data_IF_372397798000
#
_entry.id   IF_372397798000
#
_cell.length_a   1.000
_cell.length_b   1.000
_cell.length_c   1.000
_cell.angle_alpha   90.00
_cell.angle_beta   90.00
_cell.angle_gamma   90.00
#
_symmetry.space_group_name_H-M   'P 1'
#
loop_
_entity.id
_entity.type
_entity.pdbx_description
1 polymer ?
#
# COMPACT_ATOMS: atom_id res chain seq x y z
N UNK A 1 -1.03 -16.76 -14.54
CA UNK A 1 -1.19 -15.93 -12.47
C UNK A 1 -1.71 -14.63 -12.55
N UNK A 2 -2.28 -14.14 -11.74
CA UNK A 2 -3.00 -12.95 -12.02
C UNK A 2 -2.20 -11.55 -11.16
N UNK A 3 -1.90 -10.65 -11.87
CA UNK A 3 -1.23 -9.45 -10.71
C UNK A 3 -1.55 -9.92 -9.35
N UNK A 4 -2.81 -9.77 -9.07
CA UNK A 4 -2.97 -10.22 -7.59
C UNK A 4 -2.30 -11.11 -6.80
N UNK A 5 -2.08 -12.28 -7.79
CA UNK A 5 -1.55 -13.47 -7.04
C UNK A 5 -0.20 -13.42 -7.01
N UNK A 6 0.34 -12.50 -8.31
CA UNK A 6 1.74 -12.40 -7.96
C UNK A 6 1.92 -11.15 -6.66
N UNK A 7 1.27 -10.49 -6.30
CA UNK A 7 1.58 -9.66 -5.47
C UNK A 7 1.57 -10.03 -4.48
N UNK A 8 0.43 -11.26 -3.87
CA UNK A 8 -0.12 -12.28 -2.86
C UNK A 8 1.26 -13.02 -2.79
N UNK A 9 2.24 -13.65 -3.37
CA UNK A 9 3.16 -14.58 -3.22
C UNK A 9 4.68 -13.37 -3.26
N UNK A 10 4.73 -12.63 -3.46
CA UNK A 10 5.92 -11.30 -3.63
C UNK A 10 5.67 -10.88 -2.03
N UNK A 11 4.60 -10.73 -1.25
CA UNK A 11 4.34 -10.03 0.09
C UNK A 11 4.54 -11.11 1.08
N UNK A 12 3.61 -12.40 0.32
CA UNK A 12 3.69 -13.63 1.35
C UNK A 12 2.48 -13.30 2.43
N UNK A 13 1.51 -12.56 1.79
CA UNK A 13 0.06 -12.62 2.36
C UNK A 13 -1.37 -12.41 1.54
N UNK A 14 -1.94 -13.16 2.12
CA UNK A 14 -3.55 -13.06 0.83
C UNK A 14 -4.19 -11.46 1.21
N UNK A 15 -4.53 -11.07 0.23
CA UNK A 15 -5.14 -9.83 -0.11
C UNK A 15 -6.76 -9.85 0.73
N UNK A 16 -7.16 -11.18 0.56
CA UNK A 16 -8.76 -11.40 0.66
C UNK A 16 -9.10 -11.57 2.24
N UNK A 17 -7.78 -12.08 3.25
CA UNK A 17 -8.28 -11.73 4.65
C UNK A 17 -8.54 -11.09 5.19
N UNK A 18 -9.15 -9.79 4.73
CA UNK A 18 -9.03 -8.64 5.29
C UNK A 18 -10.69 -8.12 4.77
N UNK A 19 -11.64 -7.31 5.72
CA UNK A 19 -11.44 -7.52 7.35
C UNK A 19 -11.73 -8.73 7.50
N UNK A 20 -11.78 -9.81 8.24
CA UNK A 20 -12.11 -10.87 8.93
C UNK A 20 -12.42 -10.13 10.63
N UNK A 21 -13.01 -10.74 11.48
CA UNK A 21 -12.86 -10.56 13.13
C UNK A 21 -11.46 -10.57 13.62
N UNK A 22 -10.09 -10.54 13.29
CA UNK A 22 -9.21 -10.24 13.71
C UNK A 22 -8.53 -9.37 13.95
N UNK A 23 -8.93 -8.02 13.62
CA UNK A 23 -8.39 -6.66 13.59
C UNK A 23 -9.18 -6.04 15.19
N UNK A 24 -8.12 -5.81 15.79
CA UNK A 24 -8.28 -4.76 17.33
C UNK A 24 -9.31 -4.04 17.55
N UNK A 25 -9.41 -3.28 16.05
CA UNK A 25 -9.37 -1.64 16.95
C UNK A 25 -10.58 -1.07 15.08
N UNK A 26 -12.06 -0.60 15.48
CA UNK A 26 -12.53 0.24 14.61
C UNK A 26 -12.23 1.20 14.96
N UNK A 27 -11.45 2.09 14.47
CA UNK A 27 -11.87 3.80 14.81
C UNK A 27 -12.69 4.52 13.56
N UNK A 28 -13.70 5.57 14.21
CA UNK A 28 -14.68 6.30 12.58
C UNK A 28 -13.98 7.35 12.59
N UNK A 29 -13.51 8.06 11.75
CA UNK A 29 -12.66 9.69 11.43
C UNK A 29 -13.42 9.74 10.26
N UNK A 30 -14.04 11.27 10.80
CA UNK A 30 -14.89 12.35 9.95
C UNK A 30 -13.62 12.98 8.85
N UNK A 31 -13.85 12.69 7.27
CA UNK A 31 -13.52 13.28 6.45
C UNK A 31 -13.69 14.48 6.78
N UNK A 32 -12.50 15.77 6.46
CA UNK A 32 -12.96 17.16 5.89
C UNK A 32 -13.47 17.26 4.84
N UNK A 33 -14.00 16.38 3.66
CA UNK A 33 -14.18 16.60 2.25
C UNK A 33 -15.21 15.68 2.07
N UNK A 34 -15.95 14.84 2.98
CA UNK A 34 -16.99 13.50 2.87
C UNK A 34 -17.64 13.78 3.80
N UNK A 35 -18.68 13.58 3.35
CA UNK A 35 -20.14 12.94 4.50
C UNK A 35 -19.96 11.50 5.10
N UNK A 36 -19.29 10.98 4.58
CA UNK A 36 -18.90 9.51 5.19
C UNK A 36 -18.02 9.16 5.87
N UNK A 37 -18.19 8.64 6.55
CA UNK A 37 -16.81 8.02 7.91
C UNK A 37 -16.23 7.07 7.34
N UNK A 38 -14.56 7.00 7.21
CA UNK A 38 -13.63 6.01 7.03
C UNK A 38 -13.68 5.40 8.36
N UNK A 39 -13.81 3.75 8.31
CA UNK A 39 -13.15 2.82 9.33
C UNK A 39 -11.81 2.29 9.00
N UNK A 40 -11.22 2.22 10.62
CA UNK A 40 -10.05 2.12 10.13
C UNK A 40 -9.68 0.98 11.38
N UNK A 41 -9.28 -0.11 10.32
CA UNK A 41 -9.02 -1.12 11.43
C UNK A 41 -7.49 -1.70 10.97
N UNK A 42 -6.76 -1.75 12.37
CA UNK A 42 -5.15 -2.57 12.54
C UNK A 42 -4.78 -3.34 13.41
N UNK A 43 -3.36 -4.06 12.72
CA UNK A 43 -3.14 -4.82 13.65
C UNK A 43 -1.92 -4.77 13.33
N UNK A 44 -0.51 -4.61 14.56
CA UNK A 44 0.70 -5.19 14.64
C UNK A 44 1.06 -6.38 14.34
N UNK A 45 2.13 -7.11 13.57
CA UNK A 45 2.70 -8.14 12.99
C UNK A 45 3.75 -8.79 14.15
N UNK A 46 3.68 -10.00 14.54
CA UNK A 46 5.02 -10.53 15.27
C UNK A 46 5.95 -10.47 14.09
N UNK A 47 6.11 -10.71 12.94
CA UNK A 47 6.76 -10.96 12.07
C UNK A 47 6.45 -9.33 10.99
N UNK A 48 7.58 -9.07 10.40
CA UNK A 48 7.50 -7.96 9.37
C UNK A 48 7.22 -8.23 8.30
N UNK A 49 5.57 -7.95 7.40
CA UNK A 49 5.90 -8.43 6.41
C UNK A 49 7.01 -7.86 5.10
N UNK A 50 7.95 -8.50 4.07
CA UNK A 50 8.58 -8.10 3.21
C UNK A 50 9.95 -7.77 4.02
N UNK A 51 9.73 -8.44 5.13
CA UNK A 51 11.07 -7.61 6.31
C UNK A 51 11.40 -6.40 6.45
N UNK A 52 10.19 -5.97 6.29
CA UNK A 52 10.08 -3.86 6.25
C UNK A 52 8.80 -3.94 7.28
N UNK A 53 7.32 -4.53 7.08
CA UNK A 53 6.61 -3.98 7.31
C UNK A 53 5.87 -4.68 8.45
N UNK A 54 5.82 -3.49 9.80
CA UNK A 54 4.93 -4.20 10.91
C UNK A 54 3.70 -4.25 10.79
N UNK A 55 3.20 -3.22 10.77
CA UNK A 55 1.52 -3.10 10.45
C UNK A 55 0.71 -2.74 9.43
N UNK A 56 -0.54 -3.57 9.40
CA UNK A 56 -1.20 -3.50 8.65
C UNK A 56 -2.49 -2.22 8.82
N UNK A 57 -2.78 -1.21 8.50
CA UNK A 57 -4.21 -0.99 8.29
C UNK A 57 -5.13 -0.76 7.52
N UNK A 58 -6.29 -0.84 7.33
CA UNK A 58 -7.50 -1.28 6.46
C UNK A 58 -8.64 -0.51 7.01
N UNK A 59 -8.55 0.56 5.70
CA UNK A 59 -9.27 1.69 5.73
C UNK A 59 -10.99 1.15 4.78
N UNK A 60 -12.07 1.08 5.25
CA UNK A 60 -13.40 1.21 4.82
C UNK A 60 -14.20 1.99 4.38
N UNK A 61 -15.04 2.12 3.83
CA UNK A 61 -16.21 3.33 3.51
C UNK A 61 -17.04 2.59 3.49
N UNK A 62 -18.14 2.97 4.07
CA UNK A 62 -19.34 2.69 4.34
C UNK A 62 -20.25 2.54 3.42
N UNK A 63 -19.94 3.00 2.19
CA UNK A 63 -20.92 2.68 1.38
C UNK A 63 -19.91 2.28 -0.31
N UNK A 64 -18.38 2.17 -0.04
CA UNK A 64 -18.03 1.68 -1.63
C UNK A 64 -17.41 0.45 -0.93
N UNK A 65 -17.81 -0.56 -1.28
CA UNK A 65 -16.35 -2.15 -1.61
C UNK A 65 -15.00 -1.96 -1.97
N UNK A 66 -14.86 -0.56 -1.71
CA UNK A 66 -13.63 -0.44 -2.11
C UNK A 66 -12.45 -0.34 -0.84
N UNK A 67 -12.04 -1.41 -0.36
CA UNK A 67 -10.93 -1.50 0.62
C UNK A 67 -9.63 -1.01 0.31
N UNK A 68 -8.89 -0.35 1.06
CA UNK A 68 -7.39 0.49 1.38
C UNK A 68 -6.74 -0.39 2.00
N UNK A 69 -5.87 -0.90 1.50
CA UNK A 69 -4.54 -2.01 2.27
C UNK A 69 -3.31 -1.37 2.43
N UNK A 70 -2.98 -1.15 3.73
CA UNK A 70 -1.58 -0.46 4.13
C UNK A 70 -0.72 -1.15 4.81
N UNK A 71 0.19 -1.55 4.45
CA UNK A 71 1.25 -1.78 4.98
C UNK A 71 2.20 -1.29 6.00
N UNK A 72 2.88 -1.07 6.78
CA UNK A 72 2.89 0.65 7.30
C UNK A 72 4.44 -0.39 8.57
N UNK A 73 5.30 0.54 7.87
CA UNK A 73 6.68 0.82 8.65
C UNK A 73 6.61 2.39 9.50
N UNK A 74 6.19 2.22 10.79
CA UNK A 74 5.53 3.59 11.43
C UNK A 74 7.48 4.54 12.11
N UNK A 75 8.51 3.68 11.77
CA UNK A 75 9.81 3.80 12.05
C UNK A 75 10.58 3.78 11.16
N UNK A 76 10.49 4.35 9.78
CA UNK A 76 11.90 4.04 8.68
C UNK A 76 12.76 4.72 8.66
N UNK A 77 13.90 3.53 8.69
CA UNK A 77 15.25 4.23 8.62
C UNK A 77 16.06 3.73 7.15
N UNK A 78 16.78 4.47 7.33
CA UNK A 78 17.33 4.60 5.52
C UNK A 78 18.82 3.29 5.54
N UNK A 79 18.83 2.58 6.71
CA UNK A 79 19.22 1.01 6.66
C UNK A 79 18.30 -0.07 6.01
N UNK A 80 16.76 0.40 5.91
CA UNK A 80 16.30 -0.55 4.94
C UNK A 80 16.35 0.05 3.72
N UNK A 81 16.49 0.97 3.16
CA UNK A 81 16.89 1.22 1.55
C UNK A 81 17.18 0.17 1.50
N UNK A 82 17.64 -1.24 0.94
CA UNK A 82 18.21 -1.98 0.29
C UNK A 82 17.02 -3.11 -0.17
N UNK A 83 16.00 -2.83 1.32
CA UNK A 83 14.61 -3.28 1.18
C UNK A 83 13.49 -3.16 0.37
N UNK A 84 13.76 -1.64 0.46
CA UNK A 84 13.24 -0.57 -0.56
C UNK A 84 13.05 -0.99 -2.06
N UNK A 85 14.80 -1.16 -2.41
CA UNK A 85 14.73 -1.21 -3.74
C UNK A 85 14.42 -2.51 -4.45
N UNK A 86 14.11 -3.73 -3.26
CA UNK A 86 13.76 -4.47 -3.68
C UNK A 86 12.53 -5.19 -3.70
N UNK A 87 11.92 -4.21 -3.02
CA UNK A 87 10.09 -3.63 -2.89
C UNK A 87 10.05 -2.85 -4.48
N UNK A 88 10.49 -2.21 -4.70
CA UNK A 88 10.79 -1.29 -6.20
C UNK A 88 10.42 -2.43 -7.39
N UNK A 89 11.53 -3.33 -7.08
CA UNK A 89 12.35 -4.20 -8.01
C UNK A 89 11.17 -5.06 -8.14
N UNK A 90 10.66 -5.83 -6.98
CA UNK A 90 9.24 -6.96 -7.54
C UNK A 90 8.31 -6.18 -7.87
N UNK A 91 7.42 -5.10 -7.55
CA UNK A 91 6.80 -4.18 -7.83
C UNK A 91 7.13 -3.80 -9.63
N UNK A 92 7.98 -3.51 -10.15
CA UNK A 92 8.33 -3.41 -11.25
C UNK A 92 8.18 -4.92 -12.27
N UNK A 93 8.44 -5.80 -11.61
CA UNK A 93 8.18 -7.05 -12.16
C UNK A 93 7.05 -7.68 -12.55
N UNK A 94 5.84 -7.04 -11.70
CA UNK A 94 4.92 -7.41 -11.17
C UNK A 94 3.92 -6.91 -12.59
N UNK A 95 4.22 -5.25 -11.96
CA UNK A 95 3.18 -4.25 -12.52
C UNK A 95 3.85 -3.69 -13.94
N UNK A 96 4.98 -3.63 -14.39
CA UNK A 96 6.11 -2.66 -15.10
C UNK A 96 6.39 -1.71 -14.53
N UNK A 97 6.63 -0.48 -15.27
CA UNK A 97 6.95 0.61 -15.11
C UNK A 97 5.87 1.48 -14.12
N UNK A 98 6.16 2.43 -13.24
CA UNK A 98 5.15 3.10 -12.61
C UNK A 98 4.62 4.34 -13.70
N UNK A 99 3.74 4.99 -12.95
CA UNK A 99 2.72 6.06 -13.75
C UNK A 99 4.21 7.06 -14.23
N UNK A 100 4.64 7.62 -13.73
CA UNK A 100 6.44 8.30 -14.31
C UNK A 100 6.80 7.60 -15.26
N UNK A 101 6.37 5.96 -15.23
CA UNK A 101 7.21 5.42 -16.74
C UNK A 101 8.69 5.22 -15.95
N UNK A 102 8.98 5.08 -14.70
CA UNK A 102 10.13 4.43 -13.67
C UNK A 102 10.45 2.60 -13.78
N UNK A 103 11.52 2.23 -13.90
CA UNK A 103 11.39 0.94 -14.01
C UNK A 103 12.48 0.07 -12.92
N UNK A 104 13.23 1.51 -12.36
CA UNK A 104 13.98 1.23 -11.66
C UNK A 104 14.17 2.72 -10.09
N UNK A 105 14.63 2.17 -8.90
CA UNK A 105 14.93 3.87 -8.30
C UNK A 105 15.89 4.37 -8.82
N UNK A 106 15.68 5.29 -8.80
CA UNK A 106 16.85 6.22 -9.57
C UNK A 106 17.66 6.73 -8.54
N UNK A 107 19.31 7.12 -8.21
CA UNK A 107 20.15 7.91 -7.33
C UNK A 107 19.80 9.04 -6.85
N UNK A 108 19.12 9.82 -7.51
CA UNK A 108 18.23 11.35 -7.12
C UNK A 108 17.23 10.82 -6.41
N UNK A 109 16.37 9.76 -6.55
CA UNK A 109 15.17 9.54 -5.33
C UNK A 109 15.73 8.74 -4.22
N UNK A 110 17.00 7.66 -4.23
CA UNK A 110 17.68 7.15 -3.49
C UNK A 110 18.05 8.50 -2.56
N UNK A 111 18.25 9.44 -2.91
CA UNK A 111 18.95 10.27 -1.93
C UNK A 111 17.13 11.27 -1.37
N UNK A 112 16.76 11.23 -2.14
CA UNK A 112 15.05 12.13 -1.08
C UNK A 112 14.69 11.24 -0.53
N UNK A 113 14.86 9.75 -0.21
CA UNK A 113 14.70 9.06 0.61
C UNK A 113 15.32 9.20 1.92
N UNK A 114 16.42 9.31 1.78
CA UNK A 114 17.27 9.56 2.78
C UNK A 114 17.48 11.08 3.25
N UNK A 115 17.21 12.14 2.82
CA UNK A 115 16.77 13.00 3.19
C UNK A 115 15.27 13.34 3.44
N UNK A 116 13.86 12.18 3.81
CA UNK A 116 12.62 12.61 3.81
C UNK A 116 12.07 13.14 3.08
N UNK A 117 12.54 13.38 1.66
CA UNK A 117 11.64 14.21 0.84
C UNK A 117 10.73 13.72 -0.14
N UNK A 118 11.05 12.23 -0.35
CA UNK A 118 10.75 11.52 -1.68
C UNK A 118 8.73 11.69 -1.48
N UNK A 119 8.37 11.85 -2.99
CA UNK A 119 6.96 11.64 -2.61
C UNK A 119 6.09 10.29 -2.98
N UNK A 120 7.40 9.50 -2.82
CA UNK A 120 6.83 7.82 -3.39
C UNK A 120 6.42 7.47 -5.14
N UNK A 121 6.02 6.54 -5.34
CA UNK A 121 5.56 5.85 -6.52
C UNK A 121 3.87 5.44 -6.94
N UNK A 122 3.55 5.52 -7.80
CA UNK A 122 2.40 5.16 -8.41
C UNK A 122 1.98 3.81 -9.02
N UNK A 123 1.61 3.15 -9.42
CA UNK A 123 0.76 1.85 -9.90
C UNK A 123 -0.77 2.25 -10.07
N UNK A 124 -0.91 3.40 -10.94
CA UNK A 124 -2.43 2.99 -11.20
C UNK A 124 -2.93 2.40 -12.49
N UNK A 125 -4.36 1.43 -12.47
CA UNK A 125 -4.83 0.99 -13.40
C UNK A 125 -6.33 1.29 -13.27
N UNK A 126 -6.71 2.39 -13.71
CA UNK A 126 -7.94 2.85 -13.69
C UNK A 126 -9.13 2.18 -14.71
N UNK A 127 -8.59 1.05 -15.97
CA UNK A 127 -9.44 0.52 -16.51
C UNK A 127 -9.15 -0.86 -16.44
N UNK A 128 -8.71 -1.47 -15.26
CA UNK A 128 -8.54 -2.82 -14.61
C UNK A 128 -9.15 -3.42 -13.49
N UNK A 129 -10.33 -3.45 -13.55
CA UNK A 129 -10.91 -4.25 -12.39
C UNK A 129 -10.08 -5.60 -11.36
N UNK A 130 -9.59 -5.70 -12.29
CA UNK A 130 -8.82 -7.19 -11.65
C UNK A 130 -7.56 -6.59 -11.72
N UNK A 131 -6.92 -5.81 -11.69
CA UNK A 131 -5.46 -5.19 -10.98
C UNK A 131 -5.65 -4.15 -9.87
N UNK A 132 -5.29 -4.69 -8.95
CA UNK A 132 -4.81 -4.16 -7.72
C UNK A 132 -4.39 -2.33 -7.70
N UNK A 133 -4.67 -0.87 -8.09
CA UNK A 133 -3.69 -0.04 -8.16
C UNK A 133 -2.51 -0.21 -6.76
N UNK A 134 -1.78 -0.04 -7.07
CA UNK A 134 -0.27 0.04 -5.86
C UNK A 134 0.47 1.81 -5.51
N UNK A 135 0.66 2.06 -4.03
CA UNK A 135 1.00 3.55 -4.18
C UNK A 135 2.22 2.88 -2.98
N UNK A 136 3.90 3.89 -2.96
CA UNK A 136 4.38 3.80 -2.08
C UNK A 136 4.65 4.74 -1.57
N UNK A 137 5.07 4.70 -0.34
CA UNK A 137 5.22 6.39 0.11
C UNK A 137 5.84 6.39 1.01
N UNK A 138 6.98 7.89 1.63
CA UNK A 138 7.39 8.31 3.14
C UNK A 138 6.67 9.85 3.35
N UNK A 139 5.63 9.49 4.64
CA UNK A 139 5.61 10.59 5.50
C UNK A 139 5.92 10.54 6.88
N UNK A 140 6.41 11.64 7.18
CA UNK A 140 6.83 11.68 8.55
C UNK A 140 7.87 10.61 9.22
N UNK A 141 8.25 9.59 8.71
CA UNK A 141 9.48 8.75 8.61
C UNK A 141 8.48 7.07 8.69
N UNK A 142 7.04 7.52 8.10
CA UNK A 142 6.35 6.26 7.55
C UNK A 142 6.81 5.87 6.48
N UNK A 143 6.92 4.81 5.84
CA UNK A 143 6.88 3.67 4.83
C UNK A 143 5.90 3.08 4.93
N UNK A 144 5.01 3.83 3.54
CA UNK A 144 3.87 3.22 3.44
C UNK A 144 3.81 2.42 2.34
N UNK A 145 3.11 1.05 1.58
CA UNK A 145 2.69 0.10 0.78
C UNK A 145 1.31 0.36 0.70
N UNK A 146 0.49 1.19 0.45
CA UNK A 146 -1.13 1.22 -0.01
C UNK A 146 -1.56 0.60 -1.44
N UNK A 147 -2.38 -0.77 -1.17
CA UNK A 147 -3.35 -1.58 -1.70
C UNK A 147 -4.28 -1.09 -2.40
N UNK A 148 -4.63 -0.38 -3.31
CA UNK A 148 -6.08 -0.02 -3.50
C UNK A 148 -7.00 -0.71 -4.41
N UNK A 149 -7.93 -1.16 -4.13
CA UNK A 149 -9.25 -2.41 -4.19
C UNK A 149 -9.91 -1.14 -5.55
N UNK A 150 -9.91 -1.61 -6.42
CA UNK A 150 -10.43 -0.71 -7.89
C UNK A 150 -11.62 -1.63 -8.01
N UNK A 151 -13.00 -1.16 -6.84
CA UNK A 151 -14.26 -2.07 -7.40
C UNK A 151 -15.61 -0.92 -7.97
N UNK A 152 -16.04 -1.66 -9.05
CA UNK A 152 -17.46 -0.84 -9.31
C UNK A 152 -17.75 -0.33 -8.79
N UNK A 153 -18.18 1.20 -8.06
CA UNK A 153 -18.73 2.33 -7.53
C UNK A 153 -20.32 1.57 -8.03
N UNK A 154 -21.56 1.02 -7.07
CA UNK A 154 -22.71 0.98 -7.68
C UNK A 154 -23.17 2.23 -8.21
N UNK A 155 -23.27 1.82 -9.24
CA UNK A 155 -24.26 2.97 -10.09
C UNK A 155 -25.55 3.54 -9.03
N UNK A 156 -26.04 4.48 -8.20
CA UNK A 156 -26.97 4.86 -7.34
C UNK A 156 -27.57 5.92 -8.27
#
# INVERSE_FOLDING_TARGET
MNYNQKLEEFLGISLEDYPSTAYSLIEARARRYSRFPEFFSYRYLDEPIFGMFTKIEVVTLEYVNNRHMKLIDEDFNVSKLDVVKKLIDGLVDIYGADDNRNLWLSEDEEEEIILNQWKGRSWDFPKNEEIRAITISLEENNFRLCIHEMGNLIDF
#
